data_IF_843004725098
#
_entry.id   IF_843004725098
#
_cell.length_a   1.000
_cell.length_b   1.000
_cell.length_c   1.000
_cell.angle_alpha   90.00
_cell.angle_beta   90.00
_cell.angle_gamma   90.00
#
_symmetry.space_group_name_H-M   'P 1'
#
loop_
_entity.id
_entity.type
_entity.pdbx_description
1 polymer ?
#
# COMPACT_ATOMS: atom_id res chain seq x y z
N UNK A 1 11.85 20.99 20.83
CA UNK A 1 10.56 21.24 20.34
C UNK A 1 10.34 20.12 19.17
N UNK A 2 9.70 19.01 19.53
CA UNK A 2 9.62 17.52 18.83
C UNK A 2 8.65 18.00 17.45
N UNK A 3 9.73 17.91 16.18
CA UNK A 3 9.12 17.37 14.94
C UNK A 3 8.36 15.93 15.06
N UNK A 4 7.26 15.76 15.20
CA UNK A 4 6.57 14.47 14.90
C UNK A 4 6.65 14.51 13.72
N UNK A 5 7.81 13.54 13.37
CA UNK A 5 7.67 12.52 12.24
C UNK A 5 6.80 11.47 12.30
N UNK A 6 5.55 11.70 11.54
CA UNK A 6 4.55 10.78 11.23
C UNK A 6 4.91 9.19 11.36
N UNK A 7 5.18 8.66 12.94
CA UNK A 7 5.26 7.36 12.96
C UNK A 7 4.46 6.54 12.05
N UNK A 8 4.14 6.63 10.66
CA UNK A 8 3.67 6.08 10.27
C UNK A 8 3.80 4.79 9.71
N UNK A 9 2.55 3.66 10.47
CA UNK A 9 2.56 2.33 9.42
C UNK A 9 2.43 2.04 8.32
N UNK A 10 3.08 1.42 8.38
CA UNK A 10 2.29 0.91 6.52
C UNK A 10 2.23 -0.38 6.56
N UNK A 11 0.88 -0.71 5.88
CA UNK A 11 0.32 -1.67 5.65
C UNK A 11 0.35 -2.34 4.47
N UNK A 12 1.02 -3.43 4.41
CA UNK A 12 0.86 -4.50 2.97
C UNK A 12 -0.22 -5.20 2.81
N UNK A 13 -0.95 -5.33 1.98
CA UNK A 13 -2.11 -6.00 1.55
C UNK A 13 -1.50 -6.94 0.40
N UNK A 14 -1.14 -7.95 0.25
CA UNK A 14 -0.93 -9.07 -0.67
C UNK A 14 -1.46 -10.52 -0.70
N UNK A 15 -1.90 -11.17 -1.63
CA UNK A 15 -1.94 -12.33 -1.25
C UNK A 15 -0.89 -13.64 -1.26
N UNK A 16 0.07 -12.99 -1.90
CA UNK A 16 1.49 -13.53 -2.34
C UNK A 16 2.28 -13.89 -1.19
N UNK A 17 2.36 -14.81 -0.49
CA UNK A 17 3.33 -14.67 0.95
C UNK A 17 4.32 -14.33 0.53
N UNK A 18 5.24 -14.35 -0.66
CA UNK A 18 6.88 -14.24 -0.42
C UNK A 18 7.00 -12.97 -1.18
N UNK A 19 5.94 -12.12 -1.86
CA UNK A 19 5.73 -11.09 -1.91
C UNK A 19 5.39 -9.90 -0.78
N UNK A 20 4.40 -10.20 -0.08
CA UNK A 20 4.28 -9.82 1.61
C UNK A 20 5.79 -9.53 2.15
N UNK A 21 6.27 -10.66 2.31
CA UNK A 21 7.73 -11.13 3.34
C UNK A 21 8.70 -9.86 2.72
N UNK A 22 9.10 -10.12 1.05
CA UNK A 22 10.24 -9.48 0.33
C UNK A 22 9.89 -8.01 0.70
N UNK A 23 8.62 -7.97 0.44
CA UNK A 23 7.95 -5.93 0.88
C UNK A 23 8.68 -5.79 2.01
N UNK A 24 8.22 -6.50 3.05
CA UNK A 24 7.80 -5.99 4.52
C UNK A 24 10.01 -5.99 4.74
N UNK A 25 10.51 -6.83 4.32
CA UNK A 25 11.95 -7.03 4.39
C UNK A 25 12.69 -5.74 3.85
N UNK A 26 12.10 -5.69 3.08
CA UNK A 26 12.50 -4.24 2.09
C UNK A 26 12.22 -3.02 2.82
N UNK A 27 11.10 -2.51 3.17
CA UNK A 27 10.91 -1.84 4.58
C UNK A 27 11.86 -1.81 5.57
N UNK A 28 11.95 -2.47 6.21
CA UNK A 28 12.83 -3.26 7.50
C UNK A 28 14.29 -2.77 7.48
N UNK A 29 14.48 -3.07 6.23
CA UNK A 29 15.87 -2.92 5.86
C UNK A 29 16.36 -1.22 6.06
N UNK A 30 15.01 -0.64 6.03
CA UNK A 30 15.85 0.67 5.99
C UNK A 30 14.82 1.56 7.01
N UNK A 31 14.49 0.82 7.92
CA UNK A 31 14.16 1.23 9.51
C UNK A 31 12.38 1.45 9.34
N UNK A 32 11.68 1.14 8.29
CA UNK A 32 10.31 1.36 8.35
C UNK A 32 9.35 0.30 8.55
N UNK A 33 8.50 0.02 9.42
CA UNK A 33 7.87 -0.57 10.27
C UNK A 33 6.58 -0.82 9.85
N UNK A 34 6.23 -2.26 9.30
CA UNK A 34 5.22 -2.10 8.23
C UNK A 34 4.28 -3.47 9.00
N UNK A 35 3.11 -3.33 8.70
CA UNK A 35 2.01 -4.82 8.73
C UNK A 35 1.53 -5.26 7.56
N UNK A 36 1.75 -6.67 7.72
CA UNK A 36 1.13 -7.46 6.16
C UNK A 36 -0.18 -8.47 6.60
N UNK A 37 -1.05 -7.95 5.36
CA UNK A 37 -2.05 -8.70 5.59
C UNK A 37 -2.22 -9.84 3.94
N UNK A 38 -2.94 -10.93 4.58
CA UNK A 38 -3.21 -11.90 3.00
C UNK A 38 -4.37 -11.36 2.16
N UNK A 39 -5.10 -10.29 2.95
CA UNK A 39 -6.60 -10.12 2.02
C UNK A 39 -6.96 -8.37 2.49
N UNK A 40 -7.41 -8.03 1.75
CA UNK A 40 -8.59 -6.33 1.88
C UNK A 40 -9.12 -6.69 3.09
N UNK A 41 -9.98 -7.80 3.19
CA UNK A 41 -10.86 -8.29 4.19
C UNK A 41 -9.96 -8.18 5.46
N UNK A 42 -9.36 -9.46 5.49
CA UNK A 42 -7.98 -8.91 6.78
C UNK A 42 -7.72 -7.97 7.03
N UNK A 43 -7.30 -6.69 6.61
CA UNK A 43 -6.61 -5.36 6.56
C UNK A 43 -7.86 -4.26 6.95
N UNK A 44 -9.34 -4.71 6.88
CA UNK A 44 -9.96 -3.71 7.20
C UNK A 44 -10.58 -4.45 8.64
N UNK A 45 -10.46 -5.81 8.58
CA UNK A 45 -10.69 -6.07 10.10
C UNK A 45 -9.87 -6.29 10.98
N UNK A 46 -8.58 -5.36 10.76
CA UNK A 46 -7.25 -5.62 11.71
C UNK A 46 -8.00 -4.17 12.37
N UNK A 47 -8.50 -3.36 11.90
CA UNK A 47 -8.96 -1.79 12.33
C UNK A 47 -7.85 -0.99 13.05
N UNK A 48 -6.58 -1.13 11.97
CA UNK A 48 -5.47 -0.24 11.86
C UNK A 48 -6.44 1.11 10.92
N UNK A 49 -6.56 0.90 10.10
CA UNK A 49 -6.45 1.79 8.92
C UNK A 49 -6.79 3.32 9.24
N UNK A 50 -7.24 3.37 10.62
CA UNK A 50 -6.56 4.99 11.25
C UNK A 50 -5.53 5.45 11.46
N UNK A 51 -4.61 4.30 11.81
CA UNK A 51 -3.11 4.64 12.11
C UNK A 51 -2.17 4.20 10.81
N UNK A 52 -2.63 4.18 9.62
CA UNK A 52 -1.78 3.68 8.64
C UNK A 52 -1.62 4.52 7.62
N UNK A 53 -0.51 5.36 7.36
CA UNK A 53 -0.01 6.30 6.73
C UNK A 53 0.38 5.85 5.15
N UNK A 54 0.49 4.60 5.22
CA UNK A 54 0.93 4.66 3.79
C UNK A 54 0.23 3.01 3.27
N UNK A 55 -0.61 2.61 2.50
CA UNK A 55 -0.82 1.21 2.01
C UNK A 55 -0.39 0.77 0.92
N UNK A 56 0.45 -0.21 0.80
CA UNK A 56 0.85 -1.44 -0.51
C UNK A 56 0.10 -2.37 -0.70
N UNK A 57 -0.44 -2.26 -2.00
CA UNK A 57 -1.65 -3.38 -1.78
C UNK A 57 -1.39 -4.00 -3.72
N UNK A 58 -1.66 -5.20 -3.65
CA UNK A 58 -1.94 -5.75 -5.20
C UNK A 58 -2.98 -5.22 -5.15
N UNK A 59 -3.54 -5.53 -6.72
CA UNK A 59 -4.63 -5.10 -7.24
C UNK A 59 -5.60 -6.42 -7.52
N UNK A 60 -4.61 -7.45 -8.01
CA UNK A 60 -5.78 -8.52 -8.06
C UNK A 60 -5.77 -10.04 -6.51
N UNK A 61 -6.49 -10.05 -5.83
CA UNK A 61 -6.67 -10.84 -4.71
C UNK A 61 -7.86 -11.26 -4.82
N UNK A 62 -8.22 -12.69 -4.34
CA UNK A 62 -9.27 -13.07 -4.07
C UNK A 62 -9.98 -12.41 -3.28
N UNK A 63 -11.18 -12.22 -3.80
CA UNK A 63 -12.46 -11.89 -2.54
C UNK A 63 -12.18 -10.64 -3.09
N UNK A 64 -12.16 -9.51 -2.40
CA UNK A 64 -11.83 -7.79 -2.45
C UNK A 64 -10.96 -7.82 -3.05
N UNK A 65 -10.92 -6.65 -4.49
CA UNK A 65 -9.60 -6.19 -5.02
C UNK A 65 -8.86 -5.27 -4.48
N UNK A 66 -7.80 -4.59 -4.67
CA UNK A 66 -6.96 -3.86 -4.57
C UNK A 66 -7.65 -2.36 -4.79
N UNK A 67 -8.68 -2.44 -5.84
CA UNK A 67 -9.28 -1.04 -6.35
C UNK A 67 -10.51 -1.13 -5.69
N UNK A 68 -10.87 -2.42 -5.42
CA UNK A 68 -12.31 -2.11 -4.30
C UNK A 68 -12.09 -1.49 -3.23
N UNK A 69 -10.44 -2.34 -2.54
CA UNK A 69 -10.26 -1.94 -0.86
C UNK A 69 -9.96 0.03 -1.35
N UNK A 70 -9.51 0.35 -2.12
CA UNK A 70 -9.19 2.15 -2.65
C UNK A 70 -10.65 2.60 -2.35
N UNK A 71 -11.50 1.93 -3.52
CA UNK A 71 -12.71 2.43 -3.20
C UNK A 71 -13.76 2.46 -2.00
N UNK A 72 -13.74 1.47 -1.25
CA UNK A 72 -13.68 2.00 0.11
C UNK A 72 -13.17 2.17 1.24
N UNK A 73 -11.78 2.55 1.13
CA UNK A 73 -11.50 3.72 2.13
C UNK A 73 -11.77 5.32 1.68
N UNK A 74 -12.17 5.09 0.56
CA UNK A 74 -12.39 6.40 0.14
C UNK A 74 -13.87 6.99 0.57
N UNK A 75 -14.67 5.99 0.46
CA UNK A 75 -15.89 5.84 0.60
C UNK A 75 -16.31 6.11 2.38
N UNK A 76 -15.78 5.54 2.77
CA UNK A 76 -15.46 5.48 4.72
C UNK A 76 -14.83 7.04 4.99
N UNK A 77 -14.31 7.76 3.80
CA UNK A 77 -13.95 9.31 4.43
C UNK A 77 -12.14 9.20 5.24
N UNK A 78 -11.52 8.45 4.15
CA UNK A 78 -9.71 7.82 4.98
C UNK A 78 -9.12 7.80 3.22
N UNK A 79 -9.08 8.82 2.92
CA UNK A 79 -7.89 8.83 2.23
C UNK A 79 -6.63 8.72 1.96
N UNK A 80 -6.48 7.41 2.64
CA UNK A 80 -5.11 6.72 2.57
C UNK A 80 -4.09 6.92 1.52
N UNK A 81 -3.10 7.10 1.64
CA UNK A 81 -1.91 7.19 0.63
C UNK A 81 -1.96 5.64 0.11
N UNK A 82 -1.81 4.97 -0.97
CA UNK A 82 -2.02 4.01 -2.07
C UNK A 82 -0.92 3.75 -2.57
N UNK A 83 -0.26 3.03 -2.69
CA UNK A 83 1.15 2.64 -4.02
C UNK A 83 0.75 1.16 -4.18
N UNK A 84 0.09 1.21 -5.76
CA UNK A 84 -0.23 -0.38 -5.93
C UNK A 84 1.00 -0.82 -6.56
N UNK A 85 0.87 -2.40 -6.29
CA UNK A 85 2.33 -3.22 -6.75
C UNK A 85 1.53 -4.49 -7.31
N UNK A 86 1.37 -4.59 -8.53
CA UNK A 86 1.23 -5.47 -9.55
C UNK A 86 1.51 -6.61 -10.40
N UNK A 87 0.97 -7.65 -10.70
CA UNK A 87 2.34 -8.32 -12.14
C UNK A 87 1.11 -8.32 -13.44
N UNK A 88 0.42 -7.50 -12.80
CA UNK A 88 -0.74 -7.71 -13.81
C UNK A 88 -1.07 -6.22 -14.29
N UNK A 89 -0.21 -5.30 -15.14
CA UNK A 89 -0.42 -3.57 -15.11
C UNK A 89 -0.88 -3.86 -16.19
N UNK A 90 -2.32 -3.25 -16.61
CA UNK A 90 -2.65 -2.60 -17.85
C UNK A 90 -2.73 -1.11 -17.36
N UNK A 91 -2.52 -0.35 -18.79
CA UNK A 91 -3.48 1.03 -18.71
C UNK A 91 -4.47 1.67 -18.15
N UNK A 92 -5.45 0.47 -18.17
CA UNK A 92 -6.65 0.92 -18.06
C UNK A 92 -6.74 0.75 -16.51
N UNK A 93 -6.19 -0.47 -15.89
CA UNK A 93 -6.41 -0.58 -14.70
C UNK A 93 -5.29 0.39 -13.61
N UNK A 94 -4.13 1.15 -14.17
CA UNK A 94 -3.17 1.91 -14.11
C UNK A 94 -4.02 3.80 -13.72
N UNK A 95 -4.51 3.74 -14.68
CA UNK A 95 -5.30 4.56 -14.85
C UNK A 95 -6.45 4.61 -14.22
N UNK A 96 -7.43 4.03 -13.56
CA UNK A 96 -8.58 3.90 -12.87
C UNK A 96 -7.81 4.31 -11.29
N UNK A 97 -6.31 3.73 -11.42
CA UNK A 97 -6.20 3.89 -9.84
C UNK A 97 -6.10 4.88 -9.50
N UNK A 98 -4.82 5.90 -10.59
CA UNK A 98 -4.33 7.05 -10.31
C UNK A 98 -5.52 8.29 -10.11
N UNK A 99 -6.55 7.93 -11.00
CA UNK A 99 -7.55 8.64 -11.05
C UNK A 99 -8.33 8.51 -10.08
N UNK A 100 -8.04 7.72 -8.94
CA UNK A 100 -9.07 8.05 -7.77
C UNK A 100 -8.04 8.16 -6.83
N UNK A 101 -6.89 8.27 -7.09
CA UNK A 101 -5.70 9.29 -6.62
C UNK A 101 -4.98 7.92 -5.19
N UNK A 102 -4.41 7.01 -6.32
CA UNK A 102 -3.28 6.45 -5.54
C UNK A 102 -2.21 7.12 -6.03
N UNK A 103 -1.02 6.56 -5.27
CA UNK A 103 0.57 7.92 -5.20
C UNK A 103 1.38 7.51 -6.38
N UNK A 104 1.13 5.66 -6.37
CA UNK A 104 1.78 5.21 -7.45
C UNK A 104 1.55 3.78 -7.85
N UNK A 105 2.07 3.11 -9.18
CA UNK A 105 1.26 2.28 -9.69
C UNK A 105 2.52 1.25 -10.05
N UNK A 106 3.33 0.57 -9.34
CA UNK A 106 4.13 0.14 -9.86
C UNK A 106 4.20 -1.46 -10.70
N UNK A 107 4.83 -1.87 -11.52
CA UNK A 107 4.32 -3.42 -12.07
C UNK A 107 5.65 -4.25 -11.70
N UNK A 108 5.15 -5.42 -11.58
CA UNK A 108 6.31 -6.19 -10.76
C UNK A 108 6.71 -6.77 -11.83
N UNK A 109 8.08 -7.44 -12.27
CA UNK A 109 9.37 -6.66 -11.05
C UNK A 109 9.43 -5.27 -10.85
N UNK A 110 9.43 -4.94 -10.32
CA UNK A 110 9.59 -3.19 -9.43
C UNK A 110 10.95 -2.85 -9.05
N UNK A 111 11.37 -1.71 -9.12
CA UNK A 111 12.37 -0.83 -8.63
C UNK A 111 12.10 -0.99 -7.17
N UNK A 112 13.13 -1.39 -6.04
CA UNK A 112 13.27 -1.72 -5.03
C UNK A 112 13.47 -0.49 -4.33
N UNK A 113 14.72 0.60 -5.23
CA UNK A 113 14.57 2.16 -4.44
C UNK A 113 13.28 2.88 -4.58
N UNK A 114 12.38 2.62 -5.73
CA UNK A 114 11.73 3.46 -6.65
C UNK A 114 10.61 3.24 -5.47
N UNK A 115 10.15 2.25 -4.94
CA UNK A 115 9.56 1.98 -3.79
C UNK A 115 9.52 2.66 -2.76
N UNK A 116 11.42 2.15 -2.10
CA UNK A 116 11.54 3.04 -0.92
C UNK A 116 11.29 4.48 -1.02
N UNK A 117 11.89 4.91 -1.97
CA UNK A 117 11.29 6.30 -2.25
C UNK A 117 9.76 6.72 -2.06
N UNK A 118 9.32 6.46 -2.40
CA UNK A 118 7.20 6.64 -2.87
C UNK A 118 6.98 6.57 -1.48
N UNK A 119 7.23 5.41 -0.89
CA UNK A 119 7.32 5.26 0.53
C UNK A 119 7.60 6.35 1.06
N UNK A 120 8.79 6.71 1.39
CA UNK A 120 9.00 7.73 2.40
C UNK A 120 9.03 9.40 1.99
N UNK A 121 8.71 9.78 0.97
CA UNK A 121 7.82 10.90 0.55
C UNK A 121 6.36 10.58 1.36
N UNK A 122 5.64 9.66 0.95
CA UNK A 122 4.10 9.64 1.45
C UNK A 122 4.47 9.81 3.27
N UNK A 123 5.46 9.29 3.49
CA UNK A 123 5.49 9.38 5.42
C UNK A 123 6.04 10.93 5.79
N UNK A 124 6.61 11.36 5.04
CA UNK A 124 7.17 13.18 4.87
C UNK A 124 6.47 13.94 4.86
N UNK A 125 5.10 13.47 3.94
CA UNK A 125 4.27 14.42 4.15
C UNK A 125 3.29 15.02 4.84
#
# INVERSE_FOLDING_TARGET
>A
MNVQLKTGLVAIVDDDEAMRAAVQDLLSSVGIGARSFASAEEFLLSGLQSEIACLISDIRMPGMTGLELQAKLIAEGRPTPIIFITAYGNARTRMQALEAGAVEFLVKPFDDERLIGTVRAVLAS
#
